data_IF_313480064474
#
_entry.id   IF_313480064474
#
_cell.length_a   1.000
_cell.length_b   1.000
_cell.length_c   1.000
_cell.angle_alpha   90.00
_cell.angle_beta   90.00
_cell.angle_gamma   90.00
#
_symmetry.space_group_name_H-M   'P 1'
#
loop_
_entity.id
_entity.type
_entity.pdbx_description
1 polymer ?
#
# COMPACT_ATOMS: atom_id res chain seq x y z
N UNK A 1 46.65 45.67 -46.36
CA UNK A 1 46.68 44.62 -45.32
C UNK A 1 46.74 44.66 -43.68
N UNK A 2 45.41 45.13 -43.44
CA UNK A 2 45.25 45.32 -42.00
C UNK A 2 46.03 44.68 -40.89
N UNK A 3 47.49 44.62 -40.32
CA UNK A 3 47.09 43.71 -39.35
C UNK A 3 46.86 44.12 -38.02
N UNK A 4 46.24 43.31 -37.69
CA UNK A 4 45.04 43.81 -36.35
C UNK A 4 46.32 42.98 -35.06
N UNK A 5 46.17 43.96 -34.51
CA UNK A 5 46.90 43.72 -32.86
C UNK A 5 46.40 42.66 -32.56
N UNK A 6 47.43 41.58 -31.64
CA UNK A 6 46.89 40.38 -30.92
C UNK A 6 45.70 40.69 -29.49
N UNK A 7 46.61 42.29 -29.30
CA UNK A 7 45.16 42.52 -28.04
C UNK A 7 43.77 42.77 -28.48
N UNK A 8 43.61 43.77 -30.14
CA UNK A 8 42.43 43.76 -29.95
C UNK A 8 41.84 42.50 -30.74
N UNK A 9 42.51 41.81 -31.33
CA UNK A 9 41.37 40.46 -31.84
C UNK A 9 41.06 40.01 -30.33
N UNK A 10 41.94 39.44 -29.70
CA UNK A 10 41.55 39.16 -27.90
C UNK A 10 40.36 39.63 -27.64
N UNK A 11 40.05 41.02 -27.61
CA UNK A 11 39.25 41.80 -27.07
C UNK A 11 37.99 41.72 -27.70
N UNK A 12 37.80 41.47 -28.96
CA UNK A 12 36.69 41.39 -30.11
C UNK A 12 36.66 39.66 -30.01
N UNK A 13 37.42 38.84 -29.99
CA UNK A 13 36.77 37.59 -29.73
C UNK A 13 35.74 37.20 -28.11
N UNK A 14 36.79 37.81 -27.10
CA UNK A 14 35.99 37.91 -25.93
C UNK A 14 34.60 38.74 -25.51
N UNK A 15 34.54 39.70 -26.30
CA UNK A 15 33.42 40.58 -26.34
C UNK A 15 32.42 39.51 -27.12
N UNK A 16 32.28 38.56 -28.55
CA UNK A 16 32.01 38.24 -28.93
C UNK A 16 31.35 36.83 -28.23
N UNK A 17 32.24 36.01 -27.75
CA UNK A 17 32.27 34.95 -26.18
C UNK A 17 30.86 35.38 -25.38
N UNK A 18 31.01 36.83 -25.18
CA UNK A 18 30.59 37.22 -23.95
C UNK A 18 28.72 37.52 -24.44
N UNK A 19 28.47 37.93 -25.55
CA UNK A 19 27.41 38.43 -26.02
C UNK A 19 26.42 36.69 -26.65
N UNK A 20 28.08 35.66 -27.32
CA UNK A 20 26.47 34.76 -27.34
C UNK A 20 26.92 33.78 -26.18
N UNK A 21 27.29 34.15 -24.89
CA UNK A 21 26.73 33.10 -23.95
C UNK A 21 25.82 33.82 -23.36
N UNK A 22 25.56 35.66 -23.27
CA UNK A 22 24.63 36.09 -22.85
C UNK A 22 22.88 36.05 -24.66
N UNK A 23 23.38 35.53 -25.36
CA UNK A 23 21.99 34.90 -26.14
C UNK A 23 21.83 33.32 -25.65
N UNK A 24 22.66 32.43 -25.41
CA UNK A 24 22.52 31.20 -25.43
C UNK A 24 21.79 31.49 -23.75
N UNK A 25 21.71 31.89 -22.79
CA UNK A 25 21.43 31.97 -21.43
C UNK A 25 20.12 32.60 -21.50
N UNK A 26 19.69 33.50 -22.46
CA UNK A 26 18.05 34.17 -22.85
C UNK A 26 17.52 33.00 -23.61
N UNK A 27 17.96 31.95 -25.08
CA UNK A 27 17.75 31.43 -25.36
C UNK A 27 17.10 30.04 -24.52
N UNK A 28 17.91 29.49 -23.30
CA UNK A 28 17.69 28.86 -22.54
C UNK A 28 16.47 29.04 -21.49
N UNK A 29 16.29 30.59 -21.52
CA UNK A 29 15.57 30.95 -20.10
C UNK A 29 14.30 31.24 -21.20
N UNK A 30 14.12 31.70 -22.47
CA UNK A 30 12.39 31.68 -23.26
C UNK A 30 12.46 29.94 -23.11
N UNK A 31 13.11 29.06 -23.91
CA UNK A 31 12.67 27.32 -23.78
C UNK A 31 12.23 26.95 -22.68
N UNK A 32 12.73 27.25 -21.85
CA UNK A 32 12.57 26.63 -20.31
C UNK A 32 11.02 27.58 -19.82
N UNK A 33 11.06 28.90 -20.46
CA UNK A 33 9.65 29.07 -19.86
C UNK A 33 8.53 28.60 -20.74
N UNK A 34 8.56 28.40 -22.05
CA UNK A 34 7.63 28.02 -22.75
C UNK A 34 7.37 26.55 -22.03
N UNK A 35 8.44 25.17 -22.09
CA UNK A 35 8.68 24.36 -21.61
C UNK A 35 7.44 24.53 -20.29
N UNK A 36 7.56 25.10 -19.62
CA UNK A 36 7.17 25.60 -18.48
C UNK A 36 5.55 25.59 -18.36
N UNK A 37 5.19 26.73 -19.20
CA UNK A 37 3.59 27.56 -19.22
C UNK A 37 3.02 26.09 -20.20
N UNK A 38 3.63 25.41 -21.15
CA UNK A 38 2.73 23.85 -21.38
C UNK A 38 2.82 23.24 -20.95
N UNK A 39 3.59 22.67 -19.98
CA UNK A 39 3.01 21.78 -18.85
C UNK A 39 2.16 22.46 -17.35
N UNK A 40 2.02 23.69 -17.27
CA UNK A 40 1.39 23.93 -16.77
C UNK A 40 -0.07 24.57 -16.97
N UNK A 41 -0.54 24.08 -18.75
CA UNK A 41 -1.56 24.06 -19.04
C UNK A 41 -2.01 22.52 -19.53
N UNK A 42 -1.11 22.03 -19.77
CA UNK A 42 -1.78 20.27 -19.45
C UNK A 42 -1.44 19.63 -18.27
N UNK A 43 -1.03 20.61 -17.11
CA UNK A 43 -1.65 20.20 -16.03
C UNK A 43 -3.34 20.73 -15.23
N UNK A 44 -3.25 22.24 -16.01
CA UNK A 44 -4.79 22.51 -15.99
C UNK A 44 -5.62 21.80 -16.48
N UNK A 45 -5.51 21.55 -17.71
CA UNK A 45 -6.36 20.60 -18.63
C UNK A 45 -6.47 19.16 -18.00
N UNK A 46 -5.63 18.44 -17.62
CA UNK A 46 -5.98 16.78 -16.89
C UNK A 46 -6.63 17.21 -15.48
N UNK A 47 -5.96 18.31 -14.52
CA UNK A 47 -7.06 18.75 -12.77
C UNK A 47 -8.22 18.49 -13.73
N UNK A 48 -8.72 19.81 -14.17
CA UNK A 48 -10.28 19.77 -14.89
C UNK A 48 -10.71 18.35 -15.38
N UNK A 49 -10.39 17.55 -16.33
CA UNK A 49 -10.50 16.18 -17.11
C UNK A 49 -10.93 15.63 -15.61
N UNK A 50 -9.75 15.29 -14.61
CA UNK A 50 -9.99 14.53 -13.32
C UNK A 50 -11.20 14.61 -12.42
N UNK A 51 -11.37 16.09 -12.36
CA UNK A 51 -12.36 16.99 -11.58
C UNK A 51 -13.47 16.31 -12.44
N UNK A 52 -13.90 16.46 -14.14
CA UNK A 52 -15.34 16.12 -14.52
C UNK A 52 -15.28 14.62 -14.46
N UNK A 53 -14.59 13.74 -14.12
CA UNK A 53 -14.35 12.00 -14.33
C UNK A 53 -15.05 11.80 -12.76
N UNK A 54 -14.53 12.57 -11.68
CA UNK A 54 -14.54 12.11 -10.42
C UNK A 54 -16.05 13.01 -10.50
N UNK A 55 -16.97 14.00 -10.42
CA UNK A 55 -18.16 14.20 -10.84
C UNK A 55 -19.06 13.21 -11.34
N UNK A 56 -18.94 12.81 -12.22
CA UNK A 56 -19.19 12.02 -13.29
C UNK A 56 -19.51 10.61 -12.78
N UNK A 57 -18.42 10.27 -12.14
CA UNK A 57 -18.14 9.01 -11.01
C UNK A 57 -19.29 9.16 -9.69
N UNK A 58 -18.98 9.93 -9.11
CA UNK A 58 -19.63 10.50 -7.84
C UNK A 58 -21.83 10.63 -7.71
N UNK A 59 -21.53 10.88 -8.94
CA UNK A 59 -23.73 10.23 -9.82
C UNK A 59 -23.88 8.83 -9.80
N UNK A 60 -23.16 8.05 -9.71
CA UNK A 60 -23.35 6.74 -10.53
C UNK A 60 -23.33 5.64 -9.10
N UNK A 61 -24.31 4.75 -9.13
CA UNK A 61 -24.92 3.75 -8.14
C UNK A 61 -23.60 2.79 -8.45
N UNK A 62 -23.29 2.23 -9.71
CA UNK A 62 -22.60 1.45 -10.35
C UNK A 62 -21.06 2.01 -11.06
N UNK A 63 -20.37 2.24 -10.31
CA UNK A 63 -19.08 2.88 -10.92
C UNK A 63 -18.19 1.66 -11.68
N UNK A 64 -17.78 1.68 -12.85
CA UNK A 64 -16.29 1.20 -13.85
C UNK A 64 -15.64 1.15 -13.61
N UNK A 65 -15.07 -0.02 -13.22
CA UNK A 65 -13.61 -0.55 -12.81
C UNK A 65 -12.94 -1.11 -13.96
N UNK A 66 -11.47 -0.75 -13.85
CA UNK A 66 -10.50 -1.31 -14.86
C UNK A 66 -10.88 -2.62 -15.35
N UNK A 67 -10.99 -2.55 -17.04
CA UNK A 67 -11.18 -4.58 -17.21
C UNK A 67 -13.15 -4.85 -17.52
N UNK A 68 -13.83 -3.82 -17.14
CA UNK A 68 -14.97 -4.69 -17.57
C UNK A 68 -16.19 -4.60 -16.51
N UNK A 69 -15.70 -4.99 -14.96
CA UNK A 69 -16.29 -4.90 -13.75
C UNK A 69 -17.03 -3.58 -13.34
N UNK A 70 -18.38 -3.44 -12.51
CA UNK A 70 -18.34 -2.32 -12.05
C UNK A 70 -18.38 -2.57 -10.02
N UNK A 71 -18.35 -1.63 -9.54
CA UNK A 71 -18.07 -1.98 -8.68
C UNK A 71 -19.74 -1.11 -7.65
N UNK A 72 -20.43 -1.45 -6.92
CA UNK A 72 -21.84 -1.28 -6.86
C UNK A 72 -21.34 -0.21 -5.29
N UNK A 73 -21.05 1.01 -5.60
CA UNK A 73 -20.96 1.96 -3.92
C UNK A 73 -21.96 1.40 -3.10
N UNK A 74 -23.47 1.13 -3.26
CA UNK A 74 -24.24 1.03 -1.80
C UNK A 74 -23.91 -0.39 -1.24
N UNK A 75 -22.87 -0.68 -1.47
CA UNK A 75 -22.25 -1.79 -0.40
C UNK A 75 -21.13 -1.51 -0.03
N UNK A 76 -20.87 -0.43 -0.08
CA UNK A 76 -19.27 0.13 0.30
C UNK A 76 -19.44 1.28 0.93
N UNK A 77 -20.36 1.64 2.00
CA UNK A 77 -20.00 2.95 2.65
C UNK A 77 -18.84 3.56 3.11
N UNK A 78 -18.85 4.75 3.22
CA UNK A 78 -17.26 5.37 4.03
C UNK A 78 -15.92 4.67 3.20
N UNK A 79 -15.99 3.72 1.98
CA UNK A 79 -14.76 3.80 1.53
C UNK A 79 -15.23 4.80 0.08
N UNK A 80 -13.60 5.32 -0.24
CA UNK A 80 -13.87 6.14 -1.42
C UNK A 80 -13.20 5.46 -2.17
N UNK A 81 -13.30 5.81 -3.85
CA UNK A 81 -12.71 5.90 -4.68
C UNK A 81 -11.92 6.50 -5.37
N UNK A 82 -10.61 6.69 -6.11
CA UNK A 82 -10.35 7.32 -6.78
C UNK A 82 -10.86 6.80 -8.40
N UNK A 83 -10.30 8.76 -9.18
CA UNK A 83 -11.01 8.23 -10.36
C UNK A 83 -9.68 8.91 -11.51
N UNK A 84 -9.97 8.25 -12.51
CA UNK A 84 -9.06 8.48 -14.05
C UNK A 84 -9.86 8.35 -14.82
N UNK A 85 -9.00 9.00 -15.93
CA UNK A 85 -9.69 9.00 -17.11
C UNK A 85 -8.70 8.46 -18.22
N UNK A 86 -9.45 7.32 -19.22
CA UNK A 86 -8.56 6.76 -20.12
C UNK A 86 -8.75 7.41 -21.00
N UNK A 87 -7.46 6.93 -21.62
CA UNK A 87 -7.21 7.10 -23.34
C UNK A 87 -8.37 7.13 -24.41
N UNK A 88 -9.32 6.08 -24.41
CA UNK A 88 -10.38 6.49 -24.95
C UNK A 88 -11.41 7.86 -24.24
N UNK A 89 -11.44 8.48 -23.47
CA UNK A 89 -11.90 9.31 -23.06
C UNK A 89 -13.14 8.90 -21.64
N UNK A 90 -12.59 7.10 -20.92
CA UNK A 90 -14.13 6.73 -20.65
C UNK A 90 -13.47 7.36 -19.34
N UNK A 91 -14.23 7.40 -18.12
CA UNK A 91 -14.11 8.32 -16.64
C UNK A 91 -14.29 6.58 -15.82
N UNK A 92 -13.30 6.10 -14.73
CA UNK A 92 -13.36 4.69 -14.66
C UNK A 92 -12.57 5.27 -12.97
N UNK A 93 -13.13 3.89 -12.36
CA UNK A 93 -12.22 3.80 -10.84
C UNK A 93 -11.34 3.02 -10.60
N UNK A 94 -10.29 3.26 -10.40
CA UNK A 94 -8.65 2.88 -10.36
C UNK A 94 -8.07 2.57 -9.18
N UNK A 95 -8.25 2.94 -7.99
CA UNK A 95 -8.36 2.92 -6.49
C UNK A 95 -9.59 2.85 -5.76
N UNK A 96 -9.44 2.39 -4.62
CA UNK A 96 -10.15 1.92 -3.44
C UNK A 96 -9.41 2.52 -1.82
N UNK A 97 -10.21 3.25 -1.17
CA UNK A 97 -9.09 3.88 -0.06
C UNK A 97 -10.18 3.95 1.20
N UNK A 98 -9.77 3.68 2.37
CA UNK A 98 -11.03 3.59 3.84
C UNK A 98 -10.15 3.39 4.87
N UNK A 99 -10.82 3.36 6.01
CA UNK A 99 -10.98 2.85 7.15
C UNK A 99 -12.13 2.54 7.49
N UNK A 100 -11.47 1.30 8.58
CA UNK A 100 -12.63 0.85 8.96
C UNK A 100 -12.58 0.71 10.50
N UNK A 101 -12.86 0.33 12.06
CA UNK A 101 -13.00 -0.44 12.85
C UNK A 101 -13.88 -1.88 12.49
N UNK A 102 -13.18 -3.01 13.44
CA UNK A 102 -13.57 -4.05 13.31
C UNK A 102 -13.82 -4.48 14.69
N UNK A 103 -14.98 -4.88 15.02
CA UNK A 103 -15.54 -5.41 16.67
C UNK A 103 -15.44 -7.10 17.14
N UNK A 104 -15.03 -7.67 15.81
CA UNK A 104 -15.06 -9.06 16.29
C UNK A 104 -15.68 -9.82 15.56
N UNK A 105 -16.89 -9.28 15.05
CA UNK A 105 -17.97 -9.77 14.15
C UNK A 105 -17.99 -8.34 12.90
N UNK A 106 -18.10 -7.39 12.86
CA UNK A 106 -18.56 -6.76 12.08
C UNK A 106 -17.33 -5.56 11.70
N UNK A 107 -17.52 -4.52 10.25
CA UNK A 107 -17.12 -3.64 10.10
C UNK A 107 -17.82 -2.59 10.34
N UNK A 108 -17.30 -1.60 10.82
CA UNK A 108 -17.75 -0.25 11.26
C UNK A 108 -16.79 0.57 10.67
N UNK A 109 -17.52 1.89 10.13
CA UNK A 109 -16.80 2.77 8.47
C UNK A 109 -16.17 3.98 9.95
N UNK A 110 -15.18 4.76 9.98
CA UNK A 110 -14.75 5.49 10.46
C UNK A 110 -15.54 6.48 10.46
N UNK A 111 -16.78 6.75 9.54
CA UNK A 111 -17.46 8.01 9.14
C UNK A 111 -18.52 7.90 10.23
N UNK A 112 -18.91 6.55 10.25
CA UNK A 112 -19.95 6.36 11.16
C UNK A 112 -19.89 6.42 12.65
N UNK A 113 -18.12 6.04 13.40
CA UNK A 113 -17.52 5.98 13.90
C UNK A 113 -16.94 7.46 14.71
N UNK A 114 -17.51 8.44 13.91
CA UNK A 114 -16.38 9.71 14.04
C UNK A 114 -17.22 10.00 15.30
N UNK A 115 -16.19 10.59 16.46
CA UNK A 115 -16.60 11.18 17.98
C UNK A 115 -16.85 10.51 19.10
N UNK A 116 -17.30 9.06 18.51
CA UNK A 116 -17.30 7.86 19.24
C UNK A 116 -15.94 7.39 20.10
N UNK A 117 -16.37 7.08 21.23
CA UNK A 117 -14.92 6.28 22.34
C UNK A 117 -15.37 4.92 21.84
N UNK A 118 -13.80 4.44 21.07
CA UNK A 118 -14.46 2.92 20.58
C UNK A 118 -13.81 1.77 21.38
N UNK A 119 -14.37 0.70 22.33
CA UNK A 119 -13.80 -0.26 22.93
C UNK A 119 -12.25 -0.66 22.87
N UNK A 120 -11.70 -0.78 23.80
CA UNK A 120 -9.75 -1.34 23.73
C UNK A 120 -10.39 -2.34 22.97
N UNK A 121 -11.01 -3.07 22.53
CA UNK A 121 -10.94 -4.61 21.96
C UNK A 121 -11.32 -4.67 20.43
N UNK A 122 -11.99 -2.99 20.18
CA UNK A 122 -11.15 -2.81 18.58
C UNK A 122 -10.27 -2.69 17.81
N UNK A 123 -10.62 -3.40 16.48
CA UNK A 123 -9.21 -2.58 15.60
C UNK A 123 -9.49 -2.24 14.94
N UNK A 124 -8.14 -1.22 14.61
CA UNK A 124 -8.09 -0.04 13.61
C UNK A 124 -7.53 -0.93 12.16
N UNK A 125 -7.93 -1.12 11.40
CA UNK A 125 -7.57 -0.79 9.84
C UNK A 125 -7.85 0.25 8.15
N UNK A 126 -6.63 0.12 8.26
CA UNK A 126 -6.84 1.01 6.61
C UNK A 126 -6.67 0.50 5.59
N UNK A 127 -7.34 0.64 4.91
CA UNK A 127 -7.77 0.22 3.43
C UNK A 127 -6.86 0.82 2.08
N UNK A 128 -6.21 0.22 1.58
CA UNK A 128 -5.42 1.07 0.04
C UNK A 128 -5.46 -0.16 -0.79
N UNK A 129 -6.80 -0.32 -1.91
CA UNK A 129 -6.78 -1.58 -2.86
C UNK A 129 -6.81 -0.65 -4.03
N UNK A 130 -5.92 -1.96 -5.20
CA UNK A 130 -6.41 -1.09 -6.80
C UNK A 130 -7.35 -1.92 -7.49
N UNK A 131 -8.10 -1.39 -7.87
CA UNK A 131 -9.47 -1.68 -8.65
C UNK A 131 -9.06 -2.55 -9.90
N UNK A 132 -9.72 -3.61 -10.41
CA UNK A 132 -9.44 -4.14 -11.76
C UNK A 132 -10.31 -5.37 -12.08
N UNK A 133 -11.15 -5.80 -13.09
CA UNK A 133 -11.28 -6.62 -13.79
C UNK A 133 -10.57 -8.01 -13.20
N UNK A 134 -10.46 -8.54 -12.57
CA UNK A 134 -9.71 -9.91 -12.06
C UNK A 134 -9.95 -10.91 -13.19
N UNK A 135 -9.30 -11.06 -14.15
CA UNK A 135 -9.36 -12.00 -15.54
C UNK A 135 -8.89 -13.83 -14.22
N UNK A 136 -9.60 -14.41 -14.39
CA UNK A 136 -9.29 -15.94 -14.00
C UNK A 136 -7.74 -15.83 -14.50
N UNK A 137 -6.65 -15.83 -13.21
CA UNK A 137 -5.18 -16.31 -13.26
C UNK A 137 -5.23 -17.63 -13.52
N UNK A 138 -4.77 -18.11 -14.47
CA UNK A 138 -4.42 -20.07 -14.18
C UNK A 138 -3.12 -19.89 -13.78
N UNK A 139 -2.38 -19.02 -13.44
CA UNK A 139 -0.87 -19.07 -13.30
C UNK A 139 -1.03 -18.39 -12.09
N UNK A 140 0.27 -18.84 -11.03
CA UNK A 140 0.56 -18.36 -9.87
C UNK A 140 1.85 -17.37 -9.76
N UNK A 141 1.04 -15.95 -8.93
CA UNK A 141 2.11 -15.12 -9.29
C UNK A 141 3.63 -15.52 -9.32
N UNK A 142 4.25 -14.74 -10.11
CA UNK A 142 5.93 -15.50 -10.29
C UNK A 142 6.71 -13.92 -9.66
N UNK A 143 6.16 -14.24 -7.94
CA UNK A 143 6.93 -13.26 -6.87
C UNK A 143 7.30 -14.50 -6.08
N UNK A 144 9.05 -14.13 -6.19
CA UNK A 144 9.57 -15.74 -5.77
C UNK A 144 9.20 -15.58 -4.13
N UNK A 145 8.65 -17.09 -3.58
CA UNK A 145 8.47 -17.15 -2.43
C UNK A 145 7.70 -18.46 -2.19
N UNK A 146 7.72 -19.68 -2.72
CA UNK A 146 5.93 -20.38 -2.75
C UNK A 146 6.96 -21.32 -1.55
N UNK A 147 6.43 -21.48 -0.87
CA UNK A 147 6.26 -22.52 0.53
C UNK A 147 5.15 -22.85 0.69
N UNK A 148 3.93 -23.39 0.18
CA UNK A 148 2.92 -24.12 0.50
C UNK A 148 2.96 -24.75 2.41
N UNK A 149 3.80 -25.84 2.06
CA UNK A 149 4.05 -26.47 3.62
C UNK A 149 5.85 -25.41 3.96
N UNK A 150 5.91 -26.05 5.50
CA UNK A 150 6.94 -25.18 6.25
C UNK A 150 7.11 -26.43 7.47
N UNK A 151 8.55 -26.24 7.85
CA UNK A 151 8.34 -27.87 8.46
C UNK A 151 7.90 -27.06 9.78
N UNK A 152 7.25 -28.70 10.51
CA UNK A 152 6.32 -28.08 11.59
C UNK A 152 7.43 -27.71 13.27
N UNK A 153 8.60 -28.08 13.28
CA UNK A 153 9.60 -27.66 14.45
C UNK A 153 10.23 -25.64 13.99
N UNK A 154 9.88 -25.65 12.54
CA UNK A 154 10.02 -24.36 12.68
C UNK A 154 8.34 -23.51 12.68
N UNK A 155 7.40 -23.44 12.54
CA UNK A 155 6.51 -23.23 13.13
C UNK A 155 6.44 -22.77 14.48
N UNK A 156 5.87 -21.73 14.78
CA UNK A 156 5.32 -20.74 16.11
C UNK A 156 3.98 -20.91 16.32
N UNK A 157 3.20 -21.28 16.92
CA UNK A 157 1.45 -21.20 17.15
C UNK A 157 1.59 -19.79 17.80
N UNK A 158 1.19 -18.67 17.82
CA UNK A 158 0.87 -17.70 18.49
C UNK A 158 -0.64 -17.85 19.36
N UNK A 159 -0.47 -18.19 20.73
CA UNK A 159 -1.37 -18.29 21.48
C UNK A 159 -2.26 -17.53 21.97
N UNK A 160 -1.57 -16.34 22.08
CA UNK A 160 -2.68 -14.87 22.39
C UNK A 160 -2.83 -14.36 21.09
N UNK A 161 -2.58 -14.70 19.51
CA UNK A 161 -3.31 -14.45 18.35
C UNK A 161 -3.81 -15.39 17.69
N UNK A 162 -5.04 -16.07 17.76
CA UNK A 162 -5.44 -17.58 16.86
C UNK A 162 -5.27 -17.14 15.55
N UNK A 163 -4.93 -18.06 14.98
CA UNK A 163 -4.72 -17.93 13.14
C UNK A 163 -3.67 -17.11 13.13
N UNK A 164 -2.75 -16.68 13.73
CA UNK A 164 -1.54 -16.11 13.38
C UNK A 164 0.24 -17.05 13.85
N UNK A 165 0.53 -17.48 13.03
CA UNK A 165 1.76 -18.29 12.95
C UNK A 165 3.09 -17.33 13.01
N UNK A 166 4.26 -17.87 13.31
CA UNK A 166 5.57 -17.32 12.87
C UNK A 166 6.34 -19.06 11.83
N UNK A 167 6.67 -18.16 10.66
CA UNK A 167 7.50 -19.36 10.19
C UNK A 167 9.01 -18.89 10.21
N UNK A 168 9.42 -19.93 11.14
CA UNK A 168 10.88 -19.42 11.57
C UNK A 168 12.10 -20.09 10.21
N UNK A 169 13.30 -19.49 10.12
CA UNK A 169 14.34 -19.96 9.21
C UNK A 169 15.52 -20.80 10.25
N UNK A 170 15.53 -20.96 11.29
CA UNK A 170 16.01 -22.00 12.31
C UNK A 170 15.20 -21.66 13.44
N UNK A 171 15.62 -23.09 14.28
CA UNK A 171 15.42 -23.29 15.71
C UNK A 171 15.23 -22.00 16.60
N UNK A 172 14.26 -21.14 17.18
CA UNK A 172 14.64 -19.95 18.05
C UNK A 172 15.20 -20.44 19.30
N UNK A 173 16.29 -19.80 20.04
CA UNK A 173 16.38 -18.22 19.39
C UNK A 173 17.67 -18.48 18.30
N UNK A 174 17.92 -17.75 17.33
CA UNK A 174 18.12 -17.99 16.20
C UNK A 174 18.44 -16.56 15.38
N UNK A 175 19.68 -15.91 15.05
CA UNK A 175 20.07 -14.71 14.00
C UNK A 175 19.29 -14.62 12.85
N UNK A 176 19.40 -15.98 11.91
CA UNK A 176 18.49 -16.00 10.94
C UNK A 176 16.91 -16.02 10.70
N UNK A 177 16.48 -15.61 12.04
CA UNK A 177 14.90 -15.39 11.78
C UNK A 177 14.80 -14.07 11.77
N UNK A 178 15.90 -13.15 11.56
CA UNK A 178 15.73 -11.54 11.61
C UNK A 178 14.55 -10.85 10.47
N UNK A 179 14.59 -11.74 9.69
CA UNK A 179 13.20 -11.18 8.38
C UNK A 179 11.62 -12.12 8.69
N UNK A 180 12.21 -12.95 9.34
CA UNK A 180 10.71 -13.85 9.65
C UNK A 180 9.59 -13.70 11.25
N UNK A 181 10.92 -13.15 11.78
CA UNK A 181 9.97 -12.89 13.89
C UNK A 181 9.36 -11.66 13.52
N UNK A 182 9.45 -11.09 12.75
CA UNK A 182 8.15 -9.62 12.45
C UNK A 182 6.98 -10.02 11.79
N UNK A 183 7.62 -10.62 11.14
CA UNK A 183 6.24 -11.35 9.97
C UNK A 183 5.07 -12.81 10.06
N UNK A 184 3.57 -12.34 9.87
CA UNK A 184 3.01 -13.18 10.84
C UNK A 184 2.09 -13.82 9.95
N UNK A 185 2.25 -15.55 9.94
CA UNK A 185 1.62 -16.05 8.47
C UNK A 185 0.32 -16.12 9.04
N UNK A 186 -0.88 -15.96 8.30
CA UNK A 186 -2.00 -16.24 7.71
C UNK A 186 -2.83 -17.72 8.17
N UNK A 187 -2.40 -18.69 9.02
CA UNK A 187 -2.59 -20.47 8.81
C UNK A 187 -4.13 -20.43 7.75
N UNK A 188 -5.10 -20.22 8.36
CA UNK A 188 -6.39 -20.52 7.74
C UNK A 188 -7.18 -19.66 6.62
N UNK A 189 -6.34 -18.81 5.87
CA UNK A 189 -6.28 -18.26 4.66
C UNK A 189 -5.54 -18.03 4.17
N UNK A 190 -5.52 -18.92 2.97
CA UNK A 190 -4.24 -19.01 1.93
C UNK A 190 -4.72 -18.26 1.02
N UNK A 191 -3.48 -17.72 -0.22
CA UNK A 191 -3.91 -17.89 -1.31
C UNK A 191 -4.54 -18.88 -2.19
N UNK A 192 -4.99 -18.75 -3.73
CA UNK A 192 -5.75 -19.98 -4.77
C UNK A 192 -4.54 -21.03 -4.65
N UNK A 193 -3.30 -20.34 -5.08
CA UNK A 193 -1.97 -21.44 -5.14
C UNK A 193 -2.00 -21.94 -3.74
N UNK A 194 -2.57 -22.16 -2.76
CA UNK A 194 -2.35 -22.59 -1.69
C UNK A 194 -0.89 -21.88 -0.88
N UNK A 195 -0.30 -21.00 -1.44
CA UNK A 195 0.70 -19.98 -0.32
C UNK A 195 -0.17 -19.52 1.11
N UNK A 196 0.67 -19.15 1.86
CA UNK A 196 0.30 -18.58 2.92
C UNK A 196 0.43 -17.08 2.68
N UNK A 197 -1.11 -16.36 3.44
CA UNK A 197 -1.26 -14.66 3.25
C UNK A 197 -0.74 -14.03 4.38
N UNK A 198 0.53 -13.14 4.46
CA UNK A 198 1.32 -12.37 5.57
C UNK A 198 0.79 -11.24 6.04
N UNK A 199 1.25 -10.86 7.76
CA UNK A 199 1.25 -9.67 8.24
C UNK A 199 2.25 -9.14 8.27
N UNK A 200 2.71 -8.08 8.17
CA UNK A 200 4.33 -7.97 8.00
C UNK A 200 4.09 -6.31 9.14
N UNK A 201 4.84 -6.75 10.11
CA UNK A 201 4.81 -5.76 11.26
C UNK A 201 6.85 -5.27 11.39
N UNK A 202 6.86 -4.43 9.82
CA UNK A 202 8.06 -3.81 9.83
C UNK A 202 8.56 -2.56 10.69
N UNK A 203 7.33 -1.93 11.91
CA UNK A 203 7.82 -0.73 12.79
C UNK A 203 8.21 -1.84 14.15
N UNK A 204 8.70 -3.20 14.70
CA UNK A 204 9.06 -3.91 14.95
C UNK A 204 10.59 -3.87 14.61
N UNK A 205 11.05 -3.15 13.71
CA UNK A 205 12.41 -3.16 13.09
C UNK A 205 12.90 -2.21 13.79
N UNK A 206 11.93 -0.67 13.54
CA UNK A 206 12.12 0.33 14.36
C UNK A 206 11.22 0.48 15.14
N UNK A 207 11.40 0.18 16.67
CA UNK A 207 10.50 0.06 17.63
C UNK A 207 10.97 1.26 17.97
N UNK A 208 9.50 2.16 18.54
CA UNK A 208 9.31 3.22 19.48
C UNK A 208 9.91 2.93 20.42
N UNK A 209 9.88 4.17 21.78
CA UNK A 209 10.36 4.02 23.06
C UNK A 209 9.51 3.15 23.56
N UNK A 210 8.24 2.94 23.89
CA UNK A 210 7.41 2.01 24.45
C UNK A 210 7.77 0.27 23.95
N UNK A 211 7.71 0.07 22.22
CA UNK A 211 7.81 -0.77 22.30
C UNK A 211 9.36 -1.60 22.63
N UNK A 212 10.63 -0.89 22.95
CA UNK A 212 11.64 -0.88 23.33
C UNK A 212 11.40 -1.20 24.87
N UNK A 213 11.18 -1.00 25.13
CA UNK A 213 10.94 -0.78 26.79
C UNK A 213 10.51 -1.95 27.17
N UNK A 214 9.17 -2.40 26.66
CA UNK A 214 8.19 -3.67 26.38
C UNK A 214 9.58 -4.83 26.08
N UNK A 215 10.74 -4.42 25.85
CA UNK A 215 11.60 -5.92 24.78
C UNK A 215 10.68 -6.21 23.93
N UNK A 216 10.14 -5.81 23.03
CA UNK A 216 9.32 -6.11 21.78
C UNK A 216 9.94 -5.94 20.72
N UNK A 217 10.88 -5.21 20.72
CA UNK A 217 11.98 -4.87 19.23
C UNK A 217 12.39 -5.99 18.38
N UNK A 218 12.39 -6.14 17.34
CA UNK A 218 13.14 -7.39 16.65
C UNK A 218 14.28 -7.64 17.17
N UNK A 219 15.73 -6.91 17.79
CA UNK A 219 16.92 -7.60 18.38
C UNK A 219 16.39 -8.05 20.12
N UNK A 220 14.86 -8.31 20.51
CA UNK A 220 14.44 -9.18 21.96
C UNK A 220 13.99 -10.24 21.51
N UNK A 221 13.55 -9.91 20.28
CA UNK A 221 11.88 -11.24 19.66
C UNK A 221 12.77 -12.25 19.03
N UNK A 222 15.07 -12.33 18.93
CA UNK A 222 15.58 -13.10 18.05
C UNK A 222 15.99 -14.08 19.20
N UNK A 223 15.92 -13.00 20.54
CA UNK A 223 16.72 -13.53 21.68
C UNK A 223 15.49 -14.76 22.31
N UNK A 224 14.35 -14.65 22.13
CA UNK A 224 13.46 -15.42 23.07
C UNK A 224 13.15 -16.62 22.39
N UNK A 225 13.09 -17.98 23.25
CA UNK A 225 13.03 -19.40 22.46
C UNK A 225 11.85 -19.34 22.39
N UNK A 226 10.96 -21.09 21.38
CA UNK A 226 9.81 -20.92 21.13
C UNK A 226 8.96 -20.80 21.88
N UNK A 227 8.63 -21.29 22.89
CA UNK A 227 7.69 -21.19 24.51
C UNK A 227 7.41 -19.68 24.58
N UNK A 228 8.46 -19.16 24.62
CA UNK A 228 8.43 -17.54 25.17
C UNK A 228 7.96 -16.79 24.16
N UNK A 229 7.83 -17.40 22.45
CA UNK A 229 7.26 -16.80 21.17
C UNK A 229 6.17 -17.40 20.97
N UNK A 230 5.46 -18.81 21.73
CA UNK A 230 4.31 -19.23 21.42
C UNK A 230 3.59 -17.85 22.51
N UNK A 231 3.92 -17.42 23.48
CA UNK A 231 2.86 -17.06 24.59
C UNK A 231 3.15 -15.32 24.42
N UNK A 232 3.77 -15.03 23.02
CA UNK A 232 4.06 -13.30 22.95
C UNK A 232 2.47 -12.73 22.81
N UNK A 233 2.59 -11.48 23.78
CA UNK A 233 1.69 -10.60 23.97
C UNK A 233 2.23 -9.60 23.61
N UNK A 234 1.93 -8.46 22.35
CA UNK A 234 2.28 -7.48 21.80
C UNK A 234 1.30 -6.21 22.81
N UNK A 235 0.56 -7.11 23.41
CA UNK A 235 -0.64 -6.10 23.95
C UNK A 235 -1.34 -4.87 23.53
N UNK A 236 -1.65 -3.71 23.88
CA UNK A 236 -2.01 -2.46 23.38
C UNK A 236 -0.85 -1.96 22.82
N UNK A 237 0.22 -2.44 22.64
CA UNK A 237 1.26 -1.52 21.94
C UNK A 237 0.99 -1.14 20.26
N UNK A 238 1.39 0.14 20.23
CA UNK A 238 0.88 0.38 18.95
C UNK A 238 2.27 0.43 18.00
N UNK A 239 2.49 -0.87 17.23
CA UNK A 239 3.57 -0.45 15.79
C UNK A 239 2.62 -1.23 14.89
N UNK A 240 3.48 -0.26 13.78
CA UNK A 240 2.71 -0.24 12.96
C UNK A 240 3.21 -1.90 11.82
N UNK A 241 1.61 -2.47 11.31
CA UNK A 241 2.01 -3.67 10.02
C UNK A 241 0.86 -3.69 9.43
N UNK A 242 1.48 -4.35 7.95
CA UNK A 242 0.88 -4.21 6.83
C UNK A 242 0.21 -5.76 6.48
N UNK A 243 -0.59 -6.08 6.04
CA UNK A 243 -0.79 -6.79 4.73
C UNK A 243 -0.54 -6.05 3.51
N UNK A 244 0.40 -6.72 2.73
CA UNK A 244 0.64 -6.28 1.37
C UNK A 244 -0.11 -6.31 0.17
N UNK A 245 0.20 -6.02 -1.17
CA UNK A 245 -0.85 -6.35 -2.31
C UNK A 245 -0.69 -7.67 -2.68
N UNK A 246 0.14 -8.41 -2.58
CA UNK A 246 0.14 -9.74 -2.78
C UNK A 246 -0.53 -10.84 -1.54
N UNK A 247 -0.33 -9.98 -0.45
CA UNK A 247 -1.26 -11.32 0.41
C UNK A 247 -2.68 -10.60 0.65
N UNK A 248 -3.39 -9.56 0.09
CA UNK A 248 -4.74 -9.26 -0.05
C UNK A 248 -5.19 -9.18 -1.28
N UNK A 249 -6.58 -9.99 -1.50
CA UNK A 249 -6.94 -9.59 -2.48
C UNK A 249 -8.22 -10.20 -2.76
N UNK A 250 -8.95 -9.41 -3.78
CA UNK A 250 -10.95 -9.97 -3.37
C UNK A 250 -11.33 -9.98 -4.69
N UNK A 251 -12.15 -9.97 -5.47
CA UNK A 251 -12.60 -10.08 -6.80
C UNK A 251 -12.74 -9.11 -7.80
N UNK A 252 -12.05 -7.82 -7.39
CA UNK A 252 -12.35 -6.93 -8.45
C UNK A 252 -11.06 -6.02 -8.18
N UNK A 253 -9.73 -6.51 -7.19
CA UNK A 253 -8.67 -6.11 -7.12
C UNK A 253 -7.77 -6.82 -6.54
N UNK A 254 -6.28 -6.07 -5.80
CA UNK A 254 -5.60 -5.97 -4.67
C UNK A 254 -5.32 -4.93 -3.58
N UNK A 255 -4.74 -4.96 -2.78
CA UNK A 255 -4.49 -3.98 -2.20
C UNK A 255 -3.78 -4.60 -0.57
N UNK A 256 -3.43 -3.42 0.17
CA UNK A 256 -3.07 -3.21 1.41
C UNK A 256 -3.37 -2.94 2.43
N UNK A 257 -3.22 -3.91 3.95
CA UNK A 257 -3.86 -3.31 4.81
C UNK A 257 -3.03 -3.10 5.02
N UNK A 258 -3.29 -1.81 6.69
CA UNK A 258 -2.65 -0.88 7.21
C UNK A 258 -3.00 -1.46 8.51
N UNK A 259 -2.25 -1.81 10.02
CA UNK A 259 -3.34 -2.05 10.87
C UNK A 259 -2.11 -1.77 12.10
N UNK A 260 -2.31 -1.98 13.64
CA UNK A 260 -1.06 -1.68 14.49
C UNK A 260 -1.03 -3.62 15.31
N UNK A 261 -0.48 -3.14 15.84
CA UNK A 261 0.33 -4.90 16.97
C UNK A 261 -1.19 -5.13 18.06
N UNK A 262 -1.78 -4.17 18.61
CA UNK A 262 -2.87 -4.12 18.78
C UNK A 262 -4.48 -4.80 18.30
N UNK A 263 -4.19 -4.97 16.90
CA UNK A 263 -5.33 -5.07 15.93
C UNK A 263 -4.57 -6.67 15.51
N UNK A 264 -3.45 -7.12 15.86
CA UNK A 264 -3.40 -8.45 15.61
C UNK A 264 -4.41 -9.33 16.00
N UNK A 265 -4.64 -9.48 16.87
CA UNK A 265 -5.89 -10.64 17.71
C UNK A 265 -7.26 -10.84 16.80
N UNK A 266 -7.29 -9.79 16.24
CA UNK A 266 -9.00 -9.59 15.33
C UNK A 266 -8.64 -9.61 13.78
N UNK A 267 -6.99 -9.36 13.42
CA UNK A 267 -6.66 -9.41 11.94
C UNK A 267 -6.91 -10.58 10.77
N UNK A 268 -6.92 -12.09 11.18
CA UNK A 268 -7.01 -12.72 10.66
C UNK A 268 -8.29 -12.90 9.74
N UNK A 269 -9.78 -12.46 10.77
CA UNK A 269 -11.22 -12.57 10.88
C UNK A 269 -11.36 -11.17 10.37
N UNK A 270 -11.26 -9.98 10.74
CA UNK A 270 -11.17 -8.97 9.90
C UNK A 270 -10.78 -8.89 8.43
N UNK A 271 -9.58 -9.19 8.20
CA UNK A 271 -9.22 -9.13 6.80
C UNK A 271 -9.67 -10.47 5.61
N UNK A 272 -10.27 -11.67 6.38
CA UNK A 272 -10.79 -12.36 5.47
C UNK A 272 -12.20 -11.29 5.31
N UNK A 273 -12.96 -10.60 6.00
CA UNK A 273 -14.51 -10.22 6.22
C UNK A 273 -14.28 -9.22 5.67
N UNK A 274 -13.13 -8.63 4.98
CA UNK A 274 -13.02 -7.27 4.35
C UNK A 274 -12.71 -7.86 2.90
N UNK A 275 -12.07 -8.85 2.67
CA UNK A 275 -11.77 -9.34 1.51
C UNK A 275 -13.12 -10.09 0.79
N UNK A 276 -13.99 -10.49 1.76
CA UNK A 276 -15.03 -11.01 1.37
C UNK A 276 -16.04 -10.31 0.67
N UNK A 277 -16.06 -8.89 1.33
CA UNK A 277 -17.42 -7.85 1.76
C UNK A 277 -16.98 -7.10 0.69
N UNK A 278 -15.68 -6.78 0.20
CA UNK A 278 -15.30 -6.16 -1.18
C UNK A 278 -16.19 -6.79 -2.74
N UNK A 279 -15.52 -8.27 -2.30
CA UNK A 279 -15.79 -9.13 -3.65
C UNK A 279 -17.45 -8.87 -3.71
N UNK A 280 -17.95 -9.19 -2.47
CA UNK A 280 -19.78 -9.10 -2.90
C UNK A 280 -19.94 -7.50 -3.14
N UNK A 281 -19.31 -6.51 -3.31
CA UNK A 281 -19.32 -5.30 -4.24
C UNK A 281 -19.15 -4.88 -5.74
N UNK A 282 -18.45 -6.15 -6.20
CA UNK A 282 -18.22 -6.12 -7.96
C UNK A 282 -19.14 -6.81 -8.39
N UNK A 283 -20.13 -6.54 -9.86
CA UNK A 283 -20.58 -7.05 -10.19
C UNK A 283 -19.72 -7.20 -11.43
N UNK A 284 -19.64 -8.74 -11.75
CA UNK A 284 -18.93 -9.06 -13.15
C UNK A 284 -19.75 -9.29 -13.93
N UNK A 285 -19.56 -8.91 -15.66
CA UNK A 285 -20.54 -9.25 -16.76
C UNK A 285 -20.41 -10.64 -16.47
N UNK A 286 -22.18 -10.52 -16.70
CA UNK A 286 -22.54 -12.19 -17.29
C UNK A 286 -22.01 -12.15 -18.36
#
# INVERSE_FOLDING_TARGET
MFKMSRKDAFRRCNALLKYGLVLLVCYWMVDFYIEWEEAAERRAIYQKEQGDCSKKLAGMEQVPIPGGSLLDRSRIPGFYFGSNLRSDGSCIADTLEGSFWWTGSELRTEYEMSGIEKPSSWGYFRLAARLYTRKERTEPHSMGYRHADWPDDLIVELKNYPGLELWLNAPPPHFKNEFSITTFVMRNWRRHDGTPRTISCDGLNHPGDKIQTAGLGKQDLLKLNKEQLENLDFGVLQTYCTVELYSFDFAGGDGRIGLDTSSLRGAPEAIKFVSDYLSRSIITGK
#
